data_IF_888845435879
#
_entry.id   IF_888845435879
#
_cell.length_a   1.000
_cell.length_b   1.000
_cell.length_c   1.000
_cell.angle_alpha   90.00
_cell.angle_beta   90.00
_cell.angle_gamma   90.00
#
_symmetry.space_group_name_H-M   'P 1'
#
loop_
_entity.id
_entity.type
_entity.pdbx_description
1 polymer ?
#
# COMPACT_ATOMS: atom_id res chain seq x y z
N UNK A 1 -16.73 17.93 -22.93
CA UNK A 1 -16.72 17.83 -21.59
C UNK A 1 -15.32 17.46 -21.23
N UNK A 2 -14.77 18.20 -20.50
CA UNK A 2 -13.76 17.75 -19.71
C UNK A 2 -13.94 16.28 -19.15
N UNK A 3 -12.54 15.62 -18.95
CA UNK A 3 -12.37 14.04 -18.14
C UNK A 3 -12.49 14.37 -17.27
N UNK A 4 -13.36 14.06 -16.10
CA UNK A 4 -13.24 14.40 -14.50
C UNK A 4 -12.90 12.76 -13.50
N UNK A 5 -12.97 11.72 -13.99
CA UNK A 5 -11.92 10.31 -14.03
C UNK A 5 -11.76 9.53 -15.68
N UNK A 6 -9.88 9.34 -14.21
CA UNK A 6 -9.05 8.92 -15.11
C UNK A 6 -9.22 7.52 -14.61
N UNK A 7 -9.74 6.06 -15.01
CA UNK A 7 -9.12 4.71 -14.55
C UNK A 7 -8.22 3.99 -15.35
N UNK A 8 -8.32 2.99 -14.82
CA UNK A 8 -6.48 2.13 -15.47
C UNK A 8 -7.33 0.73 -15.64
N UNK A 9 -6.69 0.52 -16.30
CA UNK A 9 -7.32 -1.29 -16.57
C UNK A 9 -7.07 -2.10 -15.36
N UNK A 10 -7.57 -3.33 -15.39
CA UNK A 10 -7.15 -4.43 -14.73
C UNK A 10 -5.89 -5.03 -15.23
N UNK A 11 -5.68 -5.07 -16.18
CA UNK A 11 -4.06 -5.46 -16.82
C UNK A 11 -2.89 -4.59 -16.22
N UNK A 12 -3.38 -3.45 -15.91
CA UNK A 12 -2.12 -2.61 -15.69
C UNK A 12 -1.84 -2.18 -14.04
N UNK A 13 -2.61 -2.93 -13.52
CA UNK A 13 -2.10 -3.30 -11.98
C UNK A 13 -1.00 -3.76 -11.61
N UNK A 14 -0.84 -2.80 -11.11
CA UNK A 14 0.99 -3.26 -10.50
C UNK A 14 0.89 -4.50 -9.78
N UNK A 15 2.16 -5.33 -10.28
CA UNK A 15 3.03 -6.67 -9.72
C UNK A 15 3.64 -6.66 -8.97
N UNK A 16 4.23 -5.38 -8.24
CA UNK A 16 5.12 -5.20 -7.02
C UNK A 16 4.53 -4.20 -5.89
N UNK A 17 4.44 -4.52 -4.83
CA UNK A 17 4.67 -3.28 -3.95
C UNK A 17 5.73 -2.44 -3.94
N UNK A 18 6.02 -1.15 -3.87
CA UNK A 18 7.46 -0.77 -3.52
C UNK A 18 7.54 -0.30 -1.70
N UNK A 19 9.08 -0.41 -1.71
CA UNK A 19 9.67 -0.78 -0.37
C UNK A 19 10.42 0.57 -0.20
N UNK A 20 10.07 2.11 0.61
CA UNK A 20 10.33 3.33 0.32
C UNK A 20 11.85 3.16 1.18
N UNK A 21 12.16 1.80 1.68
CA UNK A 21 13.28 1.56 3.09
C UNK A 21 14.52 1.41 2.13
N UNK A 22 14.40 0.98 0.82
CA UNK A 22 15.40 0.59 -0.24
C UNK A 22 16.30 2.13 -0.80
N UNK A 23 15.24 3.31 -0.58
CA UNK A 23 16.09 4.59 -1.18
C UNK A 23 15.86 5.78 0.08
N UNK A 24 15.59 5.33 1.12
CA UNK A 24 16.00 6.44 2.50
C UNK A 24 17.48 6.61 2.36
N UNK A 25 18.08 7.49 2.90
CA UNK A 25 19.73 8.06 3.49
C UNK A 25 19.82 7.45 4.53
N UNK A 26 18.40 7.34 5.77
CA UNK A 26 18.25 7.18 6.88
C UNK A 26 17.38 5.97 7.06
N UNK A 27 17.71 4.87 7.15
CA UNK A 27 16.54 3.85 6.63
C UNK A 27 16.08 3.60 8.67
N UNK A 28 14.45 3.37 8.48
CA UNK A 28 13.96 3.15 9.96
C UNK A 28 14.66 2.47 10.97
N UNK A 29 15.25 2.64 12.06
CA UNK A 29 16.00 2.16 12.95
C UNK A 29 14.66 0.25 13.27
N UNK A 30 15.69 -0.65 13.68
CA UNK A 30 15.25 -1.58 13.35
C UNK A 30 14.16 -1.56 15.00
N UNK A 31 12.76 -2.08 15.54
CA UNK A 31 11.99 -2.16 16.41
C UNK A 31 12.79 -2.60 17.71
N UNK A 32 12.95 -2.16 19.08
CA UNK A 32 13.60 -2.27 20.10
C UNK A 32 12.53 -3.25 21.05
N UNK A 33 12.98 -4.01 21.96
CA UNK A 33 12.71 -4.70 22.79
C UNK A 33 12.38 -4.16 24.04
N UNK A 34 11.01 -4.38 24.14
CA UNK A 34 10.37 -3.38 24.87
C UNK A 34 11.01 -3.17 27.06
N UNK A 35 11.96 -4.88 26.70
CA UNK A 35 12.10 -4.85 28.01
C UNK A 35 13.73 -4.90 28.47
N UNK A 36 14.50 -4.86 27.12
CA UNK A 36 16.21 -4.48 27.16
C UNK A 36 15.78 -3.07 26.41
N UNK A 37 15.61 -2.29 25.63
CA UNK A 37 15.97 -1.70 25.00
C UNK A 37 16.40 -1.79 23.88
N UNK A 38 17.03 -3.13 23.77
CA UNK A 38 17.92 -3.53 22.63
C UNK A 38 16.67 -3.84 21.03
N UNK A 39 17.61 -3.80 19.87
CA UNK A 39 17.22 -3.85 18.68
C UNK A 39 16.43 -5.67 18.32
N UNK A 40 15.64 -5.70 18.22
CA UNK A 40 15.03 -7.12 18.09
C UNK A 40 15.09 -7.88 16.52
N UNK A 41 15.50 -8.90 17.32
CA UNK A 41 15.86 -10.36 15.83
C UNK A 41 14.59 -10.53 14.82
N UNK A 42 14.35 -11.23 14.08
CA UNK A 42 13.28 -11.69 13.50
C UNK A 42 12.87 -13.40 14.53
N UNK A 43 13.43 -13.47 15.36
CA UNK A 43 12.78 -14.60 16.43
C UNK A 43 12.52 -14.12 17.60
N UNK A 44 12.28 -12.76 17.88
CA UNK A 44 11.63 -11.83 18.79
C UNK A 44 10.36 -11.71 18.42
N UNK A 45 9.79 -11.75 16.68
CA UNK A 45 8.61 -11.59 16.19
C UNK A 45 7.82 -12.45 15.35
N UNK A 46 8.52 -13.75 15.60
CA UNK A 46 8.37 -15.11 15.26
C UNK A 46 7.10 -15.55 16.15
N UNK A 47 6.32 -14.65 17.16
CA UNK A 47 5.20 -15.30 18.14
C UNK A 47 4.38 -14.40 17.83
N UNK A 48 4.49 -13.63 17.05
CA UNK A 48 3.45 -12.76 16.62
C UNK A 48 3.08 -12.57 15.55
N UNK A 49 4.03 -13.17 14.13
CA UNK A 49 4.08 -12.63 13.13
C UNK A 49 4.59 -14.03 12.10
N UNK A 50 4.03 -14.32 10.84
CA UNK A 50 4.41 -15.60 10.22
C UNK A 50 5.48 -14.76 9.50
N UNK A 51 6.88 -16.00 9.48
CA UNK A 51 7.61 -15.89 8.84
C UNK A 51 7.95 -14.91 7.11
N UNK A 52 7.07 -14.71 6.59
CA UNK A 52 6.84 -14.19 5.68
C UNK A 52 6.53 -12.35 5.47
N UNK A 53 5.86 -12.52 6.59
CA UNK A 53 5.61 -10.79 7.19
C UNK A 53 6.62 -10.09 7.83
N UNK A 54 7.90 -11.13 8.24
CA UNK A 54 8.91 -10.68 9.28
C UNK A 54 9.69 -10.67 7.76
N UNK A 55 9.92 -11.29 6.75
CA UNK A 55 11.00 -11.17 5.51
C UNK A 55 10.49 -9.63 5.33
N UNK A 56 9.26 -9.56 5.35
CA UNK A 56 9.18 -7.75 4.29
C UNK A 56 9.27 -6.84 5.54
N UNK A 57 9.06 -7.06 6.81
CA UNK A 57 9.37 -5.41 7.80
C UNK A 57 10.86 -5.34 7.83
N UNK A 58 12.20 -6.73 7.70
CA UNK A 58 13.29 -6.58 7.38
C UNK A 58 13.77 -6.17 6.15
N UNK A 59 13.15 -6.02 5.06
CA UNK A 59 13.74 -6.10 3.37
C UNK A 59 13.84 -4.75 2.88
N UNK A 60 14.92 -5.04 2.63
CA UNK A 60 15.78 -4.05 1.76
C UNK A 60 15.56 -3.85 0.11
N UNK A 61 15.08 -4.54 -0.11
CA UNK A 61 14.51 -4.77 -2.21
C UNK A 61 13.40 -4.12 -2.28
N UNK A 62 13.77 -3.03 -3.34
CA UNK A 62 12.65 -2.09 -3.52
C UNK A 62 11.57 -2.41 -3.91
N UNK A 63 11.90 -3.55 -4.53
CA UNK A 63 10.55 -4.11 -5.09
C UNK A 63 10.13 -5.76 -4.68
N UNK A 64 8.77 -5.75 -3.71
CA UNK A 64 8.47 -7.03 -3.28
C UNK A 64 7.05 -7.46 -4.19
N UNK A 65 7.51 -8.53 -4.99
CA UNK A 65 6.43 -9.23 -5.70
C UNK A 65 5.03 -9.50 -4.77
N UNK A 66 4.02 -9.28 -5.85
CA UNK A 66 2.66 -9.22 -5.34
C UNK A 66 2.20 -10.66 -5.93
N UNK A 67 1.86 -11.69 -4.83
CA UNK A 67 1.28 -12.57 -5.00
C UNK A 67 0.17 -12.67 -5.86
N UNK A 68 0.17 -13.78 -6.91
CA UNK A 68 -1.19 -13.58 -8.06
C UNK A 68 -2.25 -13.66 -7.82
N UNK A 69 -2.59 -14.70 -6.38
CA UNK A 69 -3.87 -14.70 -6.11
C UNK A 69 -4.06 -13.54 -4.98
N UNK A 70 -3.22 -12.75 -4.66
CA UNK A 70 -3.62 -11.19 -3.74
C UNK A 70 -3.99 -10.37 -4.76
N UNK A 71 -3.22 -10.18 -6.19
CA UNK A 71 -3.45 -9.24 -7.24
C UNK A 71 -4.91 -9.60 -7.85
N UNK A 72 -5.25 -11.33 -8.21
CA UNK A 72 -6.67 -11.46 -8.70
C UNK A 72 -7.76 -11.48 -7.54
N UNK A 73 -7.96 -10.88 -6.38
CA UNK A 73 -8.76 -10.73 -5.29
C UNK A 73 -8.42 -9.11 -5.39
N UNK A 74 -7.40 -8.01 -5.44
CA UNK A 74 -7.69 -7.03 -5.34
C UNK A 74 -8.01 -6.63 -6.69
N UNK A 75 -8.27 -7.00 -7.69
CA UNK A 75 -8.87 -6.60 -9.30
C UNK A 75 -10.55 -6.36 -8.61
N UNK A 76 -10.97 -7.03 -7.53
CA UNK A 76 -12.90 -6.56 -7.02
C UNK A 76 -12.97 -5.04 -6.73
N UNK A 77 -11.58 -4.67 -6.26
CA UNK A 77 -11.79 -3.11 -6.62
C UNK A 77 -10.76 -1.83 -6.96
N UNK A 78 -9.81 -2.98 -7.60
CA UNK A 78 -8.50 -2.26 -8.01
C UNK A 78 -8.72 -2.27 -9.28
N UNK A 79 -8.14 -1.06 -10.05
CA UNK A 79 -7.64 0.23 -9.86
C UNK A 79 -8.77 0.96 -9.58
N UNK A 80 -8.11 1.87 -8.19
CA UNK A 80 -10.01 2.74 -7.69
C UNK A 80 -9.20 3.93 -8.85
N UNK A 81 -10.30 4.52 -9.23
CA UNK A 81 -10.23 6.21 -10.25
C UNK A 81 -9.01 7.10 -9.62
N UNK A 82 -8.52 7.70 -10.34
CA UNK A 82 -8.28 8.81 -10.29
C UNK A 82 -9.68 10.19 -10.10
N UNK A 83 -9.44 11.06 -9.85
CA UNK A 83 -11.04 11.98 -10.04
C UNK A 83 -10.48 13.26 -9.77
N UNK A 84 -10.43 13.94 -10.73
CA UNK A 84 -10.51 15.82 -10.67
C UNK A 84 -11.24 16.34 -10.15
N UNK A 85 -10.99 17.11 -8.67
CA UNK A 85 -11.96 18.15 -8.35
C UNK A 85 -12.38 19.41 -8.53
N UNK A 86 -12.82 19.87 -10.21
CA UNK A 86 -13.16 20.67 -11.25
C UNK A 86 -13.95 21.61 -10.17
N UNK A 87 -14.57 21.25 -9.35
CA UNK A 87 -15.33 22.39 -8.36
C UNK A 87 -15.24 23.04 -7.40
N UNK A 88 -14.21 21.92 -6.65
CA UNK A 88 -12.71 22.57 -5.31
C UNK A 88 -11.95 23.63 -6.10
N UNK A 89 -11.28 23.19 -7.61
CA UNK A 89 -10.91 23.93 -8.20
C UNK A 89 -11.31 25.25 -8.85
N UNK A 90 -12.71 25.10 -9.09
CA UNK A 90 -13.28 26.73 -9.32
C UNK A 90 -13.49 27.64 -8.11
N UNK A 91 -14.24 26.76 -6.77
CA UNK A 91 -14.46 27.32 -5.42
C UNK A 91 -13.45 27.94 -4.81
N UNK A 92 -12.24 27.54 -5.15
CA UNK A 92 -10.95 28.09 -4.69
C UNK A 92 -10.05 29.08 -5.56
N UNK A 93 -10.49 29.59 -6.87
CA UNK A 93 -10.08 30.25 -7.48
C UNK A 93 -8.45 29.52 -7.74
N UNK A 94 -7.82 28.50 -7.91
CA UNK A 94 -7.02 28.32 -8.35
C UNK A 94 -6.39 28.18 -10.06
N UNK A 95 -5.22 28.15 -10.00
CA UNK A 95 -4.60 27.80 -11.12
C UNK A 95 -4.04 26.22 -11.37
N UNK A 96 -3.86 25.73 -9.89
CA UNK A 96 -3.80 24.47 -9.34
C UNK A 96 -4.85 23.45 -10.08
N UNK A 97 -4.37 22.38 -10.48
CA UNK A 97 -5.00 20.61 -10.82
C UNK A 97 -5.23 20.06 -9.78
N UNK A 98 -6.12 19.96 -8.95
CA UNK A 98 -6.62 19.20 -7.42
C UNK A 98 -6.79 17.92 -7.98
N UNK A 99 -6.22 16.45 -7.73
CA UNK A 99 -6.93 15.48 -7.72
C UNK A 99 -6.73 14.87 -7.02
N UNK A 100 -7.66 13.14 -6.74
CA UNK A 100 -7.62 12.55 -5.84
C UNK A 100 -8.02 11.49 -5.91
N UNK A 101 -6.63 10.37 -5.45
CA UNK A 101 -7.10 8.97 -5.31
C UNK A 101 -8.10 8.41 -4.58
N UNK A 102 -8.88 7.82 -5.33
CA UNK A 102 -10.76 7.66 -4.46
C UNK A 102 -10.50 5.53 -4.01
N UNK A 103 -9.98 5.96 -2.96
CA UNK A 103 -9.43 4.27 -2.36
C UNK A 103 -11.34 4.16 -1.58
N UNK A 104 -12.16 4.90 -1.48
CA UNK A 104 -13.55 4.60 -1.28
C UNK A 104 -14.37 3.47 -2.12
N UNK A 105 -13.87 2.81 -3.24
CA UNK A 105 -14.60 2.36 -3.68
C UNK A 105 -13.98 0.42 -3.39
N UNK A 106 -13.40 0.51 -2.33
CA UNK A 106 -13.37 -0.51 -1.64
C UNK A 106 -14.62 -1.32 -0.84
N UNK A 107 -14.91 -2.52 -0.74
CA UNK A 107 -15.85 -3.10 -0.33
C UNK A 107 -16.66 -2.53 1.66
N UNK A 108 -15.59 -1.86 2.24
CA UNK A 108 -15.14 -1.23 3.23
C UNK A 108 -15.02 0.30 3.52
N UNK A 109 -15.17 0.86 2.11
CA UNK A 109 -15.08 2.17 2.12
C UNK A 109 -13.31 2.38 1.86
N UNK A 110 -12.64 2.35 2.23
CA UNK A 110 -11.44 2.40 2.59
C UNK A 110 -10.07 1.25 1.93
N UNK A 111 -8.83 2.45 2.04
CA UNK A 111 -7.51 1.41 1.46
C UNK A 111 -7.39 0.16 2.71
N UNK A 112 -7.50 -0.27 3.52
CA UNK A 112 -7.31 -1.45 4.45
C UNK A 112 -7.92 -1.97 3.83
N UNK A 113 -8.38 -2.65 3.21
CA UNK A 113 -8.12 -3.55 2.20
C UNK A 113 -7.29 -4.17 1.55
N UNK A 114 -5.98 -2.97 1.20
CA UNK A 114 -5.02 -3.63 0.41
C UNK A 114 -4.31 -4.84 1.31
N UNK A 115 -3.69 -3.89 2.46
CA UNK A 115 -3.33 -4.85 3.14
C UNK A 115 -3.72 -5.61 4.08
N UNK A 116 -5.21 -6.07 4.30
CA UNK A 116 -5.66 -7.16 5.13
C UNK A 116 -5.82 -8.73 4.20
N UNK A 117 -5.80 -8.16 2.72
CA UNK A 117 -5.96 -8.95 2.27
C UNK A 117 -4.74 -9.80 1.82
N UNK A 118 -3.38 -9.35 2.10
CA UNK A 118 -2.09 -9.43 2.16
C UNK A 118 -1.46 -10.30 3.03
N UNK A 119 -2.00 -9.35 3.81
CA UNK A 119 -1.74 -10.31 5.39
C UNK A 119 -2.61 -11.48 5.77
N UNK A 120 -3.50 -11.69 4.86
CA UNK A 120 -4.70 -12.62 5.51
C UNK A 120 -4.41 -13.85 4.18
N UNK A 121 -3.49 -13.87 3.46
CA UNK A 121 -2.64 -14.58 2.45
C UNK A 121 -1.83 -15.29 3.03
N UNK A 122 -0.70 -14.39 3.76
CA UNK A 122 0.58 -14.73 4.07
C UNK A 122 0.47 -15.46 5.93
N UNK A 123 -0.78 -15.34 6.22
CA UNK A 123 -1.22 -15.67 7.77
C UNK A 123 -1.64 -17.39 7.68
N UNK A 124 -1.58 -18.30 6.23
CA UNK A 124 -1.93 -19.27 6.33
C UNK A 124 -0.59 -20.38 7.06
#
# INVERSE_FOLDING_TARGET
MATKKFFLNESELPTHWYNIAADLKNPPSPPLHPATHEPVGPEALAPLFPMELIKQEVSQERFIAIPDEVREILKIWRPSPLIRATALEKALDTPAHIYYKYEGVSPSGSHKPNTAVAQAYYNR
#
